data_IF_374680679141
#
_entry.id   IF_374680679141
#
_cell.length_a   1.000
_cell.length_b   1.000
_cell.length_c   1.000
_cell.angle_alpha   90.00
_cell.angle_beta   90.00
_cell.angle_gamma   90.00
#
_symmetry.space_group_name_H-M   'P 1'
#
loop_
_entity.id
_entity.type
_entity.pdbx_description
1 polymer ?
#
# COMPACT_ATOMS: atom_id res chain seq x y z
N UNK A 1 34.09 8.01 17.00
CA UNK A 1 33.26 7.81 16.41
C UNK A 1 33.91 6.98 15.30
N UNK A 2 33.23 5.74 14.61
CA UNK A 2 33.54 5.71 13.16
C UNK A 2 33.24 6.64 12.34
N UNK A 3 34.03 6.69 11.66
CA UNK A 3 33.99 8.00 10.35
C UNK A 3 32.71 7.02 8.93
N UNK A 4 32.97 5.81 9.04
CA UNK A 4 32.22 5.27 8.40
C UNK A 4 30.64 5.01 8.95
N UNK A 5 30.22 4.57 10.35
CA UNK A 5 29.16 4.72 11.39
C UNK A 5 28.42 6.39 10.82
N UNK A 6 29.39 7.40 11.30
CA UNK A 6 28.58 8.86 10.90
C UNK A 6 28.46 9.04 9.48
N UNK A 7 28.67 8.48 8.40
CA UNK A 7 28.52 8.55 7.38
C UNK A 7 27.61 7.76 7.15
N UNK A 8 27.36 6.87 6.81
CA UNK A 8 26.29 5.36 6.53
C UNK A 8 25.06 5.75 7.18
N UNK A 9 25.20 6.15 8.67
CA UNK A 9 23.65 6.13 9.28
C UNK A 9 22.45 7.03 8.82
N UNK A 10 23.11 8.26 8.39
CA UNK A 10 22.19 9.34 8.26
C UNK A 10 22.20 9.12 6.89
N UNK A 11 22.73 8.12 6.02
CA UNK A 11 22.33 8.22 4.69
C UNK A 11 21.18 7.09 4.46
N UNK A 12 21.48 6.12 5.57
CA UNK A 12 20.03 4.97 5.71
C UNK A 12 19.19 5.84 6.13
N UNK A 13 19.22 6.74 7.21
CA UNK A 13 17.85 7.04 7.38
C UNK A 13 17.54 8.28 6.65
N UNK A 14 18.08 9.06 5.73
CA UNK A 14 17.59 9.62 4.63
C UNK A 14 17.23 8.81 3.40
N UNK A 15 17.53 7.68 3.43
CA UNK A 15 17.17 6.76 2.33
C UNK A 15 15.59 6.39 2.92
N UNK A 16 15.55 5.93 4.36
CA UNK A 16 13.87 5.79 4.96
C UNK A 16 13.26 6.78 4.22
N UNK A 17 13.31 7.93 5.18
CA UNK A 17 12.27 9.17 5.08
C UNK A 17 12.26 9.11 3.79
N UNK A 18 12.93 9.21 2.62
CA UNK A 18 12.32 9.47 1.40
C UNK A 18 12.09 8.65 0.67
N UNK A 19 12.03 7.56 1.14
CA UNK A 19 11.19 6.60 0.37
C UNK A 19 10.04 5.82 0.69
N UNK A 20 9.81 6.45 2.66
CA UNK A 20 8.79 6.67 3.17
C UNK A 20 7.74 7.86 2.38
N UNK A 21 8.64 8.88 2.53
CA UNK A 21 7.93 10.11 1.76
C UNK A 21 7.10 9.67 0.15
N UNK A 22 8.03 9.35 -0.65
CA UNK A 22 7.51 8.97 -2.00
C UNK A 22 6.65 8.07 -1.90
N UNK A 23 6.82 6.76 -1.24
CA UNK A 23 5.67 5.89 -1.14
C UNK A 23 4.41 7.12 -0.52
N UNK A 24 4.27 7.32 0.61
CA UNK A 24 2.99 8.19 1.15
C UNK A 24 2.77 9.39 -0.16
N UNK A 25 3.41 10.26 -0.75
CA UNK A 25 3.31 11.04 -1.65
C UNK A 25 2.46 10.09 -2.89
N UNK A 26 2.94 9.11 -3.00
CA UNK A 26 2.19 8.32 -4.46
C UNK A 26 1.22 7.73 -4.08
N UNK A 27 1.00 7.07 -2.95
CA UNK A 27 -0.62 6.36 -2.10
C UNK A 27 -1.00 7.89 -1.92
N UNK A 28 -0.90 8.93 -1.70
CA UNK A 28 -2.09 10.37 -1.56
C UNK A 28 -2.65 10.71 -2.88
N UNK A 29 -1.64 10.64 -4.01
CA UNK A 29 -2.56 10.68 -5.27
C UNK A 29 -2.76 10.03 -6.16
N UNK A 30 -2.72 8.52 -5.29
CA UNK A 30 -3.19 7.04 -6.38
C UNK A 30 -2.79 7.06 -7.66
N UNK A 31 -1.52 7.52 -7.26
CA UNK A 31 -0.28 7.13 -8.60
C UNK A 31 -0.61 5.71 -9.10
N UNK A 32 -1.47 5.37 -10.22
CA UNK A 32 -1.52 4.32 -10.97
C UNK A 32 -0.63 2.97 -11.04
N UNK A 33 0.69 3.55 -11.01
CA UNK A 33 2.28 2.49 -11.40
C UNK A 33 2.15 1.78 -9.70
N UNK A 34 2.22 2.72 -8.33
CA UNK A 34 2.29 2.22 -7.56
C UNK A 34 1.62 1.26 -7.02
N UNK A 35 0.20 1.54 -6.85
CA UNK A 35 -0.90 0.16 -6.87
C UNK A 35 -0.69 -1.04 -8.02
N UNK A 36 0.16 -0.72 -9.05
CA UNK A 36 0.85 -2.18 -9.99
C UNK A 36 1.55 -2.54 -9.68
N UNK A 37 2.41 -2.33 -9.03
CA UNK A 37 3.83 -2.36 -8.77
C UNK A 37 3.90 -2.73 -7.58
N UNK A 38 3.00 -3.18 -6.58
CA UNK A 38 3.29 -2.90 -4.96
C UNK A 38 3.76 -4.70 -5.01
N UNK A 39 4.58 -5.07 -3.50
CA UNK A 39 5.17 -6.33 -3.28
C UNK A 39 3.68 -6.91 -2.70
N UNK A 40 3.46 -8.38 -3.54
CA UNK A 40 1.90 -8.46 -2.75
C UNK A 40 2.43 -9.57 -1.66
N UNK A 41 1.24 -9.15 -0.44
CA UNK A 41 1.49 -10.54 0.72
C UNK A 41 0.68 -10.90 0.65
N UNK A 42 -0.92 -10.85 0.17
CA UNK A 42 -1.57 -11.70 -0.42
C UNK A 42 -2.68 -11.13 -1.55
N UNK A 43 -2.59 -12.76 -1.90
CA UNK A 43 -3.64 -12.34 -3.28
C UNK A 43 -4.72 -13.59 -3.34
N UNK A 44 -5.83 -12.96 -3.63
CA UNK A 44 -7.10 -14.00 -3.79
C UNK A 44 -7.41 -13.42 -5.30
N UNK A 45 -8.69 -14.53 -5.56
CA UNK A 45 -9.49 -14.29 -6.78
C UNK A 45 -10.89 -14.94 -6.57
N UNK A 46 -11.31 -14.39 -7.41
CA UNK A 46 -13.30 -14.58 -6.92
C UNK A 46 -13.78 -14.60 -8.18
N UNK A 47 -14.84 -15.23 -8.18
CA UNK A 47 -15.62 -15.49 -9.23
C UNK A 47 -16.93 -14.32 -9.15
N UNK A 48 -17.36 -13.36 -9.97
CA UNK A 48 -17.99 -12.49 -10.32
C UNK A 48 -19.14 -12.18 -11.86
N UNK A 49 -19.78 -11.67 -11.50
CA UNK A 49 -20.76 -11.05 -12.17
C UNK A 49 -19.99 -11.07 -13.25
N UNK A 50 -20.58 -11.25 -14.98
CA UNK A 50 -19.69 -10.82 -16.61
C UNK A 50 -19.93 -9.27 -16.28
N UNK A 51 -20.97 -8.70 -15.96
CA UNK A 51 -21.24 -6.80 -16.50
C UNK A 51 -20.83 -6.94 -14.99
N UNK A 52 -19.69 -6.87 -14.15
CA UNK A 52 -19.40 -5.96 -13.09
C UNK A 52 -19.20 -4.40 -13.12
N UNK A 53 -20.01 -3.43 -12.99
CA UNK A 53 -19.24 -2.05 -12.45
C UNK A 53 -18.82 -2.45 -11.14
N UNK A 54 -16.97 -1.96 -11.35
CA UNK A 54 -16.23 -1.92 -9.64
C UNK A 54 -16.75 -0.48 -9.24
N UNK A 55 -16.70 0.86 -9.87
CA UNK A 55 -16.69 1.83 -9.86
C UNK A 55 -18.40 2.13 -8.62
N UNK A 56 -19.27 1.30 -9.46
CA UNK A 56 -20.42 1.73 -9.02
C UNK A 56 -20.59 1.25 -7.59
N UNK A 57 -19.65 0.50 -7.30
CA UNK A 57 -19.54 -0.49 -5.74
C UNK A 57 -18.89 0.50 -4.43
N UNK A 58 -18.25 1.74 -5.39
CA UNK A 58 -17.12 2.61 -4.48
C UNK A 58 -18.00 3.04 -3.07
N UNK A 59 -18.97 2.92 -2.83
CA UNK A 59 -19.78 4.04 -2.09
C UNK A 59 -20.38 3.08 -0.90
N UNK A 60 -20.44 1.71 -1.38
CA UNK A 60 -20.87 1.08 -0.61
C UNK A 60 -19.43 -0.63 0.03
N UNK A 61 -18.39 -0.47 -0.23
CA UNK A 61 -17.85 -0.60 -0.46
C UNK A 61 -16.48 -0.05 1.17
N UNK A 62 -16.92 1.42 1.31
CA UNK A 62 -16.61 2.46 2.23
C UNK A 62 -17.26 2.57 2.98
N UNK A 63 -18.66 1.96 3.00
CA UNK A 63 -19.43 1.98 4.08
C UNK A 63 -19.47 0.87 4.86
N UNK A 64 -19.29 -0.35 4.00
CA UNK A 64 -18.81 -1.67 4.70
C UNK A 64 -17.38 -1.63 5.23
N UNK A 65 -16.55 -0.80 4.96
CA UNK A 65 -15.10 -0.85 5.44
C UNK A 65 -15.04 0.41 6.66
N UNK A 66 -15.91 0.77 7.05
CA UNK A 66 -15.89 1.91 7.90
C UNK A 66 -15.42 2.21 9.02
N UNK A 67 -14.69 3.03 9.35
CA UNK A 67 -13.43 3.32 10.22
C UNK A 67 -14.24 3.15 11.67
N UNK A 68 -13.33 2.19 12.61
CA UNK A 68 -13.88 1.90 13.79
C UNK A 68 -12.81 2.35 14.85
N UNK A 69 -12.84 3.08 15.99
CA UNK A 69 -11.62 3.32 17.08
C UNK A 69 -10.69 2.54 16.57
N UNK A 70 -10.72 1.59 16.53
CA UNK A 70 -9.31 0.94 16.32
C UNK A 70 -8.79 0.68 15.02
N UNK A 71 -9.24 0.97 13.78
CA UNK A 71 -9.31 0.61 12.64
C UNK A 71 -9.64 2.01 11.92
N UNK A 72 -8.58 2.16 10.86
CA UNK A 72 -8.99 3.69 10.22
C UNK A 72 -9.73 2.94 8.70
N UNK A 73 -10.58 3.70 8.41
CA UNK A 73 -11.31 3.44 7.60
C UNK A 73 -10.68 3.35 6.20
N UNK A 74 -11.18 2.22 5.23
CA UNK A 74 -10.72 2.20 3.91
C UNK A 74 -11.18 3.10 2.89
N UNK A 75 -9.98 3.67 1.97
CA UNK A 75 -10.79 4.68 1.38
C UNK A 75 -10.35 3.57 -0.25
N UNK A 76 -10.84 3.95 -1.30
CA UNK A 76 -11.26 3.11 -2.49
C UNK A 76 -11.34 4.23 -3.79
N UNK A 77 -10.57 3.89 -4.98
CA UNK A 77 -10.30 4.57 -5.78
C UNK A 77 -10.72 3.78 -7.13
N UNK A 78 -10.98 4.13 -8.40
CA UNK A 78 -11.04 3.18 -9.62
C UNK A 78 -9.83 3.93 -10.63
N UNK A 79 -8.93 2.87 -10.90
CA UNK A 79 -7.87 3.71 -11.45
C UNK A 79 -7.66 3.41 -13.21
N UNK A 80 -8.86 2.50 -13.24
CA UNK A 80 -9.65 2.20 -14.52
C UNK A 80 -11.28 1.87 -14.45
N UNK A 81 -11.60 1.13 -15.56
CA UNK A 81 -13.28 0.83 -15.73
C UNK A 81 -13.07 -0.91 -14.97
N UNK A 82 -11.45 -1.44 -14.88
CA UNK A 82 -11.27 -2.88 -14.55
C UNK A 82 -10.35 -3.01 -13.17
N UNK A 83 -10.42 -1.64 -12.77
CA UNK A 83 -9.29 -1.87 -11.63
C UNK A 83 -9.66 -0.42 -10.83
N UNK A 84 -9.82 -1.40 -9.28
CA UNK A 84 -10.23 -0.39 -7.87
C UNK A 84 -9.01 -0.43 -7.54
N UNK A 85 -8.33 0.68 -6.73
CA UNK A 85 -7.06 0.51 -5.72
C UNK A 85 -7.81 0.86 -4.41
N UNK A 86 -7.40 0.54 -3.33
CA UNK A 86 -7.87 0.75 -1.84
C UNK A 86 -6.21 1.10 -1.05
N UNK A 87 -7.11 1.84 -0.48
CA UNK A 87 -5.86 2.01 1.14
C UNK A 87 -6.59 3.01 2.28
N UNK A 88 -5.58 2.58 3.38
CA UNK A 88 -6.01 3.13 4.17
C UNK A 88 -6.21 4.55 4.38
N UNK A 89 -7.70 5.42 5.05
CA UNK A 89 -7.39 6.85 5.06
C UNK A 89 -6.19 6.98 6.46
N UNK A 90 -5.76 8.72 5.83
CA UNK A 90 -4.55 8.89 6.82
C UNK A 90 -4.70 8.62 8.20
N UNK A 91 -3.34 8.66 8.65
CA UNK A 91 -3.39 8.23 9.98
C UNK A 91 -3.33 6.80 10.54
N UNK A 92 -3.02 5.76 10.26
CA UNK A 92 -3.50 4.34 10.30
C UNK A 92 -2.16 4.01 10.55
N UNK A 93 -1.66 3.37 11.68
CA UNK A 93 -0.52 2.64 12.50
C UNK A 93 -0.02 1.38 11.69
N UNK A 94 -1.18 1.00 10.97
CA UNK A 94 -0.74 -0.26 10.21
C UNK A 94 -1.38 0.01 8.56
N UNK A 95 -0.21 0.80 7.81
CA UNK A 95 -0.77 1.25 6.80
C UNK A 95 -1.44 -0.24 5.70
N UNK A 96 -2.50 0.13 4.74
CA UNK A 96 -2.81 -1.22 3.93
C UNK A 96 -3.26 -0.11 2.68
N UNK A 97 -3.04 -1.25 1.72
CA UNK A 97 -2.84 -1.00 0.21
C UNK A 97 -2.84 -1.78 -0.64
N UNK A 98 -4.01 -2.00 -1.50
CA UNK A 98 -3.96 -3.18 -2.80
C UNK A 98 -5.09 -2.62 -3.70
N UNK A 99 -4.95 -3.60 -4.77
CA UNK A 99 -5.89 -3.63 -5.95
C UNK A 99 -6.63 -4.91 -6.65
N UNK A 100 -7.99 -4.28 -6.64
CA UNK A 100 -8.53 -5.44 -7.03
C UNK A 100 -8.49 -5.47 -8.70
N UNK A 101 -8.39 -6.26 -9.60
CA UNK A 101 -8.26 -6.07 -10.96
C UNK A 101 -9.32 -7.37 -11.10
N UNK A 102 -10.08 -6.98 -12.45
CA UNK A 102 -11.63 -7.30 -13.03
C UNK A 102 -10.66 -8.03 -14.11
N UNK A 103 -10.68 -9.18 -14.72
CA UNK A 103 -11.10 -9.96 -16.05
C UNK A 103 -12.29 -10.56 -16.01
N UNK A 104 -12.86 -9.11 -17.06
CA UNK A 104 -14.14 -9.45 -18.07
C UNK A 104 -14.49 -10.75 -18.27
N UNK A 105 -13.09 -11.00 -19.06
CA UNK A 105 -13.21 -12.29 -20.15
C UNK A 105 -13.68 -13.74 -19.51
N UNK A 106 -13.10 -13.60 -17.88
CA UNK A 106 -13.24 -14.95 -17.44
C UNK A 106 -13.87 -14.78 -16.29
N UNK A 107 -14.48 -13.68 -16.28
CA UNK A 107 -15.55 -13.67 -14.48
C UNK A 107 -14.74 -13.21 -13.57
N UNK A 108 -13.47 -13.15 -13.87
CA UNK A 108 -12.67 -13.25 -12.30
C UNK A 108 -12.68 -12.01 -11.85
N UNK A 109 -12.84 -11.74 -10.54
CA UNK A 109 -11.94 -10.49 -9.82
C UNK A 109 -10.77 -10.80 -8.83
N UNK A 110 -9.49 -10.89 -8.98
CA UNK A 110 -8.49 -10.72 -8.54
C UNK A 110 -7.88 -9.72 -7.62
N UNK A 111 -8.32 -9.69 -6.03
CA UNK A 111 -7.61 -8.38 -5.34
C UNK A 111 -6.33 -9.39 -4.42
N UNK A 112 -5.41 -8.01 -4.29
CA UNK A 112 -4.04 -8.14 -4.23
C UNK A 112 -3.33 -7.17 -2.66
N UNK A 113 -3.21 -7.50 -2.08
CA UNK A 113 -2.83 -6.50 -0.85
C UNK A 113 -1.03 -6.22 -0.92
N UNK A 114 -0.52 -5.16 -0.61
CA UNK A 114 1.03 -5.16 -1.38
C UNK A 114 1.36 -4.29 0.12
N UNK A 115 2.70 -4.90 0.19
CA UNK A 115 3.93 -4.34 1.60
C UNK A 115 4.07 -2.52 0.86
N UNK A 116 3.99 -1.94 1.96
CA UNK A 116 4.83 -0.46 2.08
C UNK A 116 6.03 -1.25 1.88
N UNK A 117 6.73 -0.39 0.64
CA UNK A 117 8.28 -1.05 0.33
C UNK A 117 9.12 0.21 1.55
N UNK A 118 8.59 0.77 2.40
CA UNK A 118 9.29 1.55 3.50
C UNK A 118 9.65 0.35 4.65
N UNK A 119 8.70 -0.90 4.68
CA UNK A 119 9.11 -2.06 5.88
C UNK A 119 10.48 -2.43 5.18
N UNK A 120 11.10 -2.76 4.06
CA UNK A 120 11.98 -2.97 3.68
C UNK A 120 13.49 -2.36 3.82
N UNK A 121 13.31 -1.08 4.11
CA UNK A 121 14.45 -0.35 4.31
C UNK A 121 14.43 -0.02 5.77
N UNK A 122 13.63 -0.52 6.76
CA UNK A 122 13.88 -0.19 8.33
C UNK A 122 15.11 -1.78 8.65
N UNK A 123 15.39 -2.94 8.15
CA UNK A 123 16.40 -3.75 8.41
C UNK A 123 17.89 -3.07 8.23
N UNK A 124 17.63 -2.17 6.60
CA UNK A 124 19.02 -1.20 6.12
C UNK A 124 19.60 -0.41 7.23
N UNK A 125 18.77 0.23 8.45
CA UNK A 125 19.19 0.66 9.32
C UNK A 125 20.07 0.33 10.19
N UNK A 126 19.76 -1.27 10.26
CA UNK A 126 21.32 -2.16 11.29
C UNK A 126 22.93 -2.27 10.62
N UNK A 127 22.45 -1.87 9.61
CA UNK A 127 24.09 -1.87 8.73
C UNK A 127 25.10 -1.41 9.14
N UNK A 128 24.67 0.25 9.41
CA UNK A 128 26.00 0.38 10.13
C UNK A 128 26.03 0.83 10.90
N UNK A 129 25.36 -0.40 12.18
CA UNK A 129 25.95 -0.57 13.36
C UNK A 129 26.65 -1.87 13.45
N UNK A 130 26.43 -2.74 12.54
CA UNK A 130 27.28 -4.01 12.12
C UNK A 130 28.35 -3.43 11.46
N UNK A 131 28.59 -2.53 10.49
CA UNK A 131 30.12 -2.44 9.77
C UNK A 131 30.60 -1.23 10.70
N UNK A 132 29.97 -0.43 11.29
CA UNK A 132 30.69 0.81 12.59
C UNK A 132 31.65 0.19 13.28
N UNK A 133 31.38 -1.39 13.58
CA UNK A 133 31.55 -1.84 15.34
C UNK A 133 31.26 -1.50 16.15
N UNK A 134 30.05 -1.09 16.18
CA UNK A 134 29.18 -0.41 16.94
C UNK A 134 28.26 -1.41 18.29
N UNK A 135 28.29 -2.74 17.56
CA UNK A 135 27.42 -3.97 17.99
C UNK A 135 28.54 -5.18 17.99
N UNK A 136 28.60 -5.67 19.08
CA UNK A 136 29.17 -6.90 19.27
C UNK A 136 28.90 -8.29 18.36
N UNK A 137 29.64 -8.82 17.14
CA UNK A 137 28.94 -9.65 16.54
C UNK A 137 28.40 -11.04 17.54
N UNK A 138 28.70 -10.99 18.47
CA UNK A 138 27.94 -12.36 19.38
C UNK A 138 26.39 -11.91 19.31
N UNK A 139 25.91 -10.32 19.89
CA UNK A 139 24.65 -10.07 19.54
C UNK A 139 24.07 -9.82 17.72
N UNK A 140 24.79 -10.08 16.65
CA UNK A 140 24.51 -9.91 15.36
C UNK A 140 22.99 -10.83 15.12
N UNK A 141 23.23 -12.11 15.71
CA UNK A 141 22.51 -13.36 15.32
C UNK A 141 21.16 -12.69 15.77
N UNK A 142 21.00 -12.54 17.57
CA UNK A 142 19.91 -12.07 18.43
C UNK A 142 19.00 -10.82 17.52
N UNK A 143 20.05 -9.90 17.26
CA UNK A 143 19.10 -9.00 16.69
C UNK A 143 18.67 -8.98 15.46
N UNK A 144 19.53 -9.89 14.14
CA UNK A 144 18.65 -10.29 13.30
C UNK A 144 17.53 -10.99 13.16
N UNK A 145 17.86 -11.90 13.98
CA UNK A 145 16.01 -12.58 14.16
C UNK A 145 15.43 -11.76 15.08
N UNK A 146 14.95 -10.85 15.91
CA UNK A 146 14.61 -10.06 16.33
C UNK A 146 13.75 -9.11 15.53
N UNK A 147 14.57 -8.51 14.75
CA UNK A 147 14.20 -7.52 13.45
C UNK A 147 13.36 -8.46 12.35
N UNK A 148 13.80 -9.68 12.13
CA UNK A 148 12.86 -10.93 11.20
C UNK A 148 11.87 -11.31 12.03
N UNK A 149 11.38 -11.52 13.09
CA UNK A 149 10.39 -11.99 13.91
C UNK A 149 9.42 -10.71 13.55
N UNK A 150 9.88 -9.08 13.95
CA UNK A 150 9.25 -8.31 13.96
C UNK A 150 8.69 -8.31 12.73
N UNK A 151 9.35 -8.34 11.61
CA UNK A 151 8.67 -8.00 10.33
C UNK A 151 7.96 -9.34 9.94
N UNK A 152 8.34 -10.35 10.11
CA UNK A 152 7.37 -11.48 10.17
C UNK A 152 5.96 -11.08 10.63
N UNK A 153 5.96 -10.86 12.15
CA UNK A 153 4.72 -10.64 12.61
C UNK A 153 3.93 -9.49 12.17
N UNK A 154 4.88 -8.38 11.44
CA UNK A 154 4.16 -7.34 10.89
C UNK A 154 3.06 -8.18 9.69
N UNK A 155 4.19 -8.56 9.22
CA UNK A 155 3.44 -9.42 7.63
C UNK A 155 1.68 -10.51 7.50
N UNK A 156 2.24 -11.19 8.91
CA UNK A 156 0.95 -12.14 9.20
C UNK A 156 -0.10 -11.13 9.85
N UNK A 157 0.12 -9.60 10.91
CA UNK A 157 -0.77 -8.88 11.22
C UNK A 157 -1.55 -8.62 9.97
N UNK A 158 -0.46 -7.35 8.97
CA UNK A 158 -1.42 -6.94 7.61
C UNK A 158 -2.58 -8.06 6.83
N UNK A 159 -1.72 -9.84 6.24
CA UNK A 159 -2.18 -10.77 5.88
C UNK A 159 -3.78 -10.81 6.24
N UNK A 160 -3.55 -10.78 7.67
CA UNK A 160 -5.58 -11.14 8.49
C UNK A 160 -5.89 -9.96 8.04
N UNK A 161 -5.36 -8.94 8.16
CA UNK A 161 -6.67 -7.15 7.51
C UNK A 161 -6.76 -7.61 6.48
N UNK A 162 -5.91 -8.04 5.12
CA UNK A 162 -6.03 -8.22 4.14
C UNK A 162 -7.31 -9.05 3.69
N UNK A 163 -6.93 -10.23 4.38
CA UNK A 163 -8.38 -11.41 4.28
C UNK A 163 -9.57 -10.56 4.71
N UNK A 164 -9.91 -9.57 5.92
CA UNK A 164 -10.88 -9.87 6.17
C UNK A 164 -11.35 -8.49 4.80
N UNK A 165 -10.48 -7.70 4.27
CA UNK A 165 -10.87 -6.85 3.41
C UNK A 165 -11.31 -6.87 1.96
N UNK A 166 -10.46 -7.79 1.30
CA UNK A 166 -11.03 -9.23 0.08
C UNK A 166 -12.01 -9.59 -0.03
N UNK A 167 -12.98 -9.99 2.04
CA UNK A 167 -13.76 -10.95 1.94
C UNK A 167 -15.09 -10.11 2.22
N UNK A 168 -14.99 -8.61 2.63
CA UNK A 168 -15.68 -7.58 2.38
C UNK A 168 -15.66 -7.26 1.14
N UNK A 169 -14.65 -7.14 0.14
CA UNK A 169 -14.73 -6.62 -1.29
C UNK A 169 -16.04 -7.74 -2.06
N UNK A 170 -15.29 -8.88 -2.05
CA UNK A 170 -15.76 -9.96 -2.90
C UNK A 170 -17.20 -9.68 -2.53
N UNK A 171 -17.69 -10.14 -0.63
CA UNK A 171 -19.28 -10.30 -0.64
C UNK A 171 -20.24 -8.95 -1.52
N UNK A 172 -19.70 -7.66 -1.14
CA UNK A 172 -20.42 -6.51 -1.91
C UNK A 172 -20.63 -6.36 -2.79
N UNK A 173 -19.54 -6.65 -3.96
CA UNK A 173 -19.47 -7.47 -5.22
C UNK A 173 -20.18 -8.52 -6.15
N UNK A 174 -20.86 -8.86 -4.64
CA UNK A 174 -21.14 -10.43 -5.32
C UNK A 174 -20.33 -11.85 -5.65
N UNK A 175 -19.10 -11.67 -5.59
CA UNK A 175 -17.86 -12.29 -5.59
C UNK A 175 -18.05 -14.03 -4.98
N UNK A 176 -18.29 -14.60 -5.80
CA UNK A 176 -18.19 -16.21 -4.77
C UNK A 176 -16.51 -16.61 -4.54
N UNK A 177 -15.93 -16.84 -3.73
CA UNK A 177 -14.51 -17.41 -3.66
C UNK A 177 -14.59 -18.83 -4.92
N UNK A 178 -13.36 -19.08 -5.27
CA UNK A 178 -13.41 -20.26 -5.93
C UNK A 178 -12.96 -21.15 -5.15
N UNK A 179 -13.57 -21.82 -4.45
CA UNK A 179 -13.30 -22.87 -3.55
C UNK A 179 -12.90 -24.28 -4.22
N UNK A 180 -11.69 -24.32 -4.43
CA UNK A 180 -11.19 -25.46 -4.54
C UNK A 180 -10.24 -26.62 -3.38
N UNK A 181 -11.24 -25.76 -2.60
CA UNK A 181 -11.19 -25.90 -0.61
C UNK A 181 -12.70 -25.54 -0.53
N UNK A 182 -13.17 -26.52 -0.84
CA UNK A 182 -15.11 -26.55 0.42
C UNK A 182 -15.52 -25.47 0.94
N UNK A 183 -16.52 -25.10 0.13
CA UNK A 183 -18.24 -24.62 0.42
C UNK A 183 -18.32 -24.04 1.85
N UNK A 184 -19.03 -22.84 1.43
CA UNK A 184 -20.96 -22.94 2.03
C UNK A 184 -21.30 -21.79 1.38
N UNK A 185 -22.38 -21.70 0.42
CA UNK A 185 -23.54 -21.47 0.28
C UNK A 185 -24.19 -20.48 0.98
N UNK A 186 -24.39 -19.29 0.86
CA UNK A 186 -25.45 -18.17 1.88
C UNK A 186 -26.14 -16.96 0.71
N UNK A 187 -27.34 -17.01 0.98
CA UNK A 187 -28.37 -16.47 0.41
C UNK A 187 -28.88 -14.85 0.01
N UNK A 188 -29.55 -15.27 -0.93
CA UNK A 188 -30.05 -13.62 -1.26
C UNK A 188 -29.39 -12.26 -0.38
N UNK A 189 -28.98 -11.43 -1.33
CA UNK A 189 -28.89 -9.96 -0.87
C UNK A 189 -29.53 -9.58 -1.68
N UNK A 190 -30.43 -8.28 -1.59
CA UNK A 190 -31.27 -7.21 -2.17
C UNK A 190 -30.03 -5.92 -1.96
N UNK A 191 -30.48 -5.00 -2.83
CA UNK A 191 -29.39 -4.00 -2.44
C UNK A 191 -30.31 -3.13 -2.29
N UNK A 192 -30.09 -2.11 -1.32
CA UNK A 192 -31.27 -1.16 -0.38
C UNK A 192 -30.41 -0.05 -1.39
N UNK A 193 -31.17 0.80 -1.55
CA UNK A 193 -31.34 2.29 -1.60
C UNK A 193 -30.84 3.35 -1.25
N UNK A 194 -29.56 3.84 -1.28
CA UNK A 194 -28.52 4.72 -0.25
C UNK A 194 -28.15 6.12 -1.01
N UNK A 195 -28.52 6.86 -0.06
CA UNK A 195 -28.27 8.32 -0.11
C UNK A 195 -26.56 8.72 -0.74
N UNK A 196 -26.28 9.92 -0.78
CA UNK A 196 -25.57 10.85 -1.37
C UNK A 196 -24.34 10.62 -1.13
N UNK A 197 -23.15 10.29 -1.96
CA UNK A 197 -21.78 9.93 -0.93
C UNK A 197 -21.42 11.25 -0.29
N UNK A 198 -20.52 10.86 0.59
CA UNK A 198 -19.39 12.87 1.52
C UNK A 198 -18.73 13.14 0.18
N UNK A 199 -19.18 14.18 -0.30
CA UNK A 199 -18.01 15.51 -0.59
C UNK A 199 -16.44 15.09 -0.58
N UNK A 200 -15.67 14.91 -1.10
CA UNK A 200 -14.52 15.01 -1.47
C UNK A 200 -13.63 15.92 -2.00
N UNK A 201 -13.71 17.80 -1.41
CA UNK A 201 -13.33 18.40 -2.31
C UNK A 201 -11.87 17.94 -3.46
N UNK A 202 -11.19 17.13 -3.15
CA UNK A 202 -9.61 17.11 -3.65
C UNK A 202 -10.12 15.62 -4.79
N UNK A 203 -11.03 15.35 -5.05
CA UNK A 203 -11.44 14.08 -6.11
C UNK A 203 -10.98 14.32 -7.27
N UNK A 204 -9.96 14.18 -7.90
CA UNK A 204 -9.78 14.56 -9.36
C UNK A 204 -11.00 13.83 -10.44
N UNK A 205 -11.58 14.72 -10.93
CA UNK A 205 -12.18 14.55 -12.50
C UNK A 205 -12.40 13.28 -13.03
N UNK A 206 -12.94 12.60 -12.70
CA UNK A 206 -12.41 11.41 -14.38
C UNK A 206 -12.95 11.50 -15.27
N UNK A 207 -11.33 11.85 -16.10
CA UNK A 207 -11.35 11.81 -17.32
C UNK A 207 -9.79 11.82 -18.17
N UNK A 208 -9.56 10.96 -18.90
CA UNK A 208 -8.07 10.72 -19.30
C UNK A 208 -6.96 9.55 -18.92
N UNK A 209 -6.71 8.68 -19.84
CA UNK A 209 -5.76 7.70 -19.28
C UNK A 209 -3.92 8.49 -19.82
N UNK A 210 -3.77 9.63 -19.59
CA UNK A 210 -2.99 10.32 -18.96
C UNK A 210 -2.44 10.75 -18.33
N UNK A 211 -0.61 10.81 -17.94
CA UNK A 211 -0.44 11.69 -16.76
C UNK A 211 -0.96 12.96 -16.41
N UNK A 212 -1.71 13.26 -15.23
CA UNK A 212 -1.94 14.37 -15.03
C UNK A 212 -1.23 15.62 -14.61
N UNK A 213 -1.75 16.54 -15.51
CA UNK A 213 -0.53 18.07 -14.90
C UNK A 213 -0.02 17.88 -13.60
N UNK A 214 -0.93 17.56 -12.76
CA UNK A 214 -0.65 17.67 -11.43
C UNK A 214 0.40 16.15 -10.69
N UNK A 215 0.39 15.12 -11.59
CA UNK A 215 1.33 14.07 -11.06
C UNK A 215 2.16 14.70 -12.11
N UNK A 216 2.39 15.05 -13.11
CA UNK A 216 3.75 15.54 -13.89
C UNK A 216 4.56 16.44 -12.86
N UNK A 217 3.82 17.08 -12.46
CA UNK A 217 4.13 18.43 -11.19
C UNK A 217 4.80 17.59 -10.14
N UNK A 218 4.34 16.45 -9.83
CA UNK A 218 4.64 16.17 -8.75
C UNK A 218 6.02 15.33 -8.67
N UNK A 219 6.07 14.28 -9.99
CA UNK A 219 7.06 13.41 -10.15
C UNK A 219 7.93 14.66 -10.09
N UNK A 220 8.08 16.29 -10.90
CA UNK A 220 9.12 17.19 -11.15
C UNK A 220 9.88 17.36 -9.23
N UNK A 221 8.72 17.70 -8.70
CA UNK A 221 9.20 17.87 -7.79
C UNK A 221 10.27 16.91 -6.70
N UNK A 222 9.42 15.24 -7.14
CA UNK A 222 10.10 14.64 -6.51
C UNK A 222 11.10 13.91 -6.84
N UNK A 223 11.40 14.60 -7.99
CA UNK A 223 12.85 14.55 -8.70
C UNK A 223 13.51 15.62 -8.46
N UNK A 224 13.33 16.87 -7.91
CA UNK A 224 13.74 17.85 -7.42
C UNK A 224 14.22 17.69 -5.63
N UNK A 225 13.24 16.88 -5.35
CA UNK A 225 13.62 16.53 -3.71
C UNK A 225 14.95 15.52 -3.99
N UNK A 226 14.70 14.50 -4.98
CA UNK A 226 15.73 13.53 -4.75
C UNK A 226 17.06 13.97 -5.40
N UNK A 227 16.96 14.74 -5.93
CA UNK A 227 18.16 15.89 -6.40
C UNK A 227 18.75 16.86 -5.22
N UNK A 228 17.83 17.40 -4.89
CA UNK A 228 18.17 18.26 -3.26
C UNK A 228 18.71 17.41 -2.59
N UNK A 229 18.50 16.18 -2.22
CA UNK A 229 18.58 15.22 -1.14
C UNK A 229 20.10 14.66 -1.70
N UNK A 230 20.35 14.29 -3.22
CA UNK A 230 21.96 13.69 -3.59
C UNK A 230 22.63 15.03 -3.37
N UNK A 231 21.87 15.66 -3.74
CA UNK A 231 23.53 17.32 -3.40
C UNK A 231 23.46 17.44 -2.09
N UNK A 232 22.82 17.50 -0.87
CA UNK A 232 23.55 17.28 0.23
C UNK A 232 23.89 16.40 0.77
N UNK A 233 23.46 14.93 -0.09
CA UNK A 233 24.77 13.75 0.25
C UNK A 233 25.95 14.13 -0.32
N UNK A 234 25.91 14.83 -1.31
CA UNK A 234 27.52 15.02 -2.19
C UNK A 234 28.33 15.65 -1.28
N UNK A 235 27.92 17.24 -0.75
CA UNK A 235 27.89 17.98 -0.15
C UNK A 235 28.80 17.83 1.09
N UNK A 236 27.62 16.64 1.97
CA UNK A 236 28.06 16.19 3.28
C UNK A 236 29.38 15.43 3.16
N UNK A 237 29.27 14.58 2.34
CA UNK A 237 30.38 13.43 1.78
C UNK A 237 31.22 14.17 0.74
N UNK A 238 31.47 15.18 0.23
CA UNK A 238 32.59 15.82 -0.11
C UNK A 238 33.43 16.54 0.83
N UNK A 239 32.31 17.00 2.00
CA UNK A 239 33.79 17.93 2.92
C UNK A 239 33.76 19.66 2.55
N UNK A 240 33.05 19.79 1.71
CA UNK A 240 32.95 21.11 1.25
C UNK A 240 31.53 22.02 1.83
#
# INVERSE_FOLDING_TARGET
MNTFFAMTFPAAVMLLVLGSVAEWILSLLWAPFYFRHGLPILQRSYTVPVNLDLAAHIPQLEHNLQRSWWRAGIAFRALSPRELAFRNTSGSRNPVQGLARLDAAHGRLTIAGYLYASYLLFPLLILPFLAGGLMPLELFPFVLLLITAVLIMTILLQRRRYGEIMDTIARTVGGQRQEGETAVTSPDFTPEVWGKPAYDPLAPTATQPGLSKLEAALIVILIALALAVGLFLFLFFSGV
#
